data_IF_377441645702
#
_entry.id   IF_377441645702
#
_cell.length_a   1.000
_cell.length_b   1.000
_cell.length_c   1.000
_cell.angle_alpha   90.00
_cell.angle_beta   90.00
_cell.angle_gamma   90.00
#
_symmetry.space_group_name_H-M   'P 1'
#
loop_
_entity.id
_entity.type
_entity.pdbx_description
1 polymer ?
#
# COMPACT_ATOMS: atom_id res chain seq x y z
N UNK A 1 25.62 2.71 22.05
CA UNK A 1 24.27 3.61 21.08
C UNK A 1 25.32 3.68 20.14
N UNK A 2 25.05 3.23 18.99
CA UNK A 2 25.18 3.37 17.65
C UNK A 2 24.28 4.88 17.46
N UNK A 3 24.78 5.98 16.84
CA UNK A 3 24.42 7.10 16.09
C UNK A 3 23.80 6.28 14.66
N UNK A 4 22.40 6.30 14.74
CA UNK A 4 21.83 5.92 13.67
C UNK A 4 22.43 6.88 12.70
N UNK A 5 22.60 6.21 11.25
CA UNK A 5 23.76 6.52 9.82
C UNK A 5 22.17 7.52 9.59
N UNK A 6 22.07 8.63 9.34
CA UNK A 6 21.11 9.56 8.82
C UNK A 6 21.44 10.44 7.28
N UNK A 7 20.74 10.37 6.97
CA UNK A 7 20.69 10.91 4.80
C UNK A 7 19.64 11.86 4.68
N UNK A 8 20.06 12.76 4.51
CA UNK A 8 19.17 14.34 4.36
C UNK A 8 19.30 14.86 2.74
N UNK A 9 18.40 15.20 2.19
CA UNK A 9 18.33 15.71 0.97
C UNK A 9 19.18 15.21 -0.25
N UNK A 10 19.13 13.89 -0.07
CA UNK A 10 19.87 13.12 -0.90
C UNK A 10 19.40 12.40 -2.23
N UNK A 11 19.29 12.42 -3.84
CA UNK A 11 19.12 11.73 -4.40
C UNK A 11 19.78 11.01 -5.13
N UNK A 12 18.75 9.14 -5.44
CA UNK A 12 19.37 8.22 -5.69
C UNK A 12 18.84 7.95 -7.36
N UNK A 13 19.66 7.90 -8.67
CA UNK A 13 18.89 7.13 -9.86
C UNK A 13 19.71 6.15 -9.98
N UNK A 14 18.44 5.24 -10.51
CA UNK A 14 19.15 4.02 -11.86
C UNK A 14 19.79 2.59 -10.37
N UNK A 15 20.03 3.44 -9.20
CA UNK A 15 20.73 2.30 -8.60
C UNK A 15 20.06 0.96 -8.12
N UNK A 16 21.21 0.07 -8.00
CA UNK A 16 20.10 -1.64 -7.99
C UNK A 16 20.75 -1.81 -6.74
N UNK A 17 20.63 -1.54 -5.91
CA UNK A 17 20.69 -1.89 -4.15
C UNK A 17 20.59 -3.58 -3.89
N UNK A 18 20.36 -4.44 -4.92
CA UNK A 18 20.53 -5.79 -4.66
C UNK A 18 22.26 -6.32 -5.08
N UNK A 19 22.71 -5.22 -5.92
CA UNK A 19 23.87 -5.21 -5.85
C UNK A 19 24.86 -4.58 -5.30
N UNK A 20 24.61 -3.32 -4.72
CA UNK A 20 25.60 -2.37 -4.38
C UNK A 20 25.42 -2.47 -2.55
N UNK A 21 24.47 -2.68 -2.21
CA UNK A 21 23.62 -2.95 -0.80
C UNK A 21 23.44 -1.62 -0.42
N UNK A 22 22.40 -1.95 0.49
CA UNK A 22 21.58 -0.91 1.04
C UNK A 22 22.15 -0.35 2.62
N UNK A 23 22.53 1.19 2.53
CA UNK A 23 22.80 1.39 4.24
C UNK A 23 21.46 1.57 5.02
N UNK A 24 21.29 0.51 6.06
CA UNK A 24 20.14 1.08 6.91
C UNK A 24 19.97 2.01 7.63
N UNK A 25 19.17 2.89 7.54
CA UNK A 25 19.21 4.30 8.48
C UNK A 25 18.14 5.42 8.33
N UNK A 26 17.96 6.46 9.10
CA UNK A 26 17.23 7.49 8.46
C UNK A 26 17.04 8.18 7.45
N UNK A 27 16.36 8.17 6.29
CA UNK A 27 16.08 8.94 5.16
C UNK A 27 15.16 9.79 5.33
N UNK A 28 15.89 11.22 5.46
CA UNK A 28 15.11 12.42 5.29
C UNK A 28 14.89 13.22 3.90
N UNK A 29 13.94 13.70 3.88
CA UNK A 29 13.71 14.39 2.41
C UNK A 29 14.67 13.82 0.98
N UNK A 30 14.60 12.35 1.10
CA UNK A 30 15.24 11.41 -0.33
C UNK A 30 14.31 11.67 -1.11
N UNK A 31 15.14 11.47 -2.13
CA UNK A 31 14.23 11.20 -3.73
C UNK A 31 14.97 10.05 -4.03
N UNK A 32 14.02 8.45 -4.39
CA UNK A 32 14.74 7.78 -5.21
C UNK A 32 14.05 7.63 -6.31
N UNK A 33 15.10 7.70 -7.73
CA UNK A 33 14.25 7.59 -8.63
C UNK A 33 14.63 6.42 -9.66
N UNK A 34 13.93 5.76 -10.54
CA UNK A 34 14.56 4.30 -11.01
C UNK A 34 15.62 3.55 -10.32
N UNK A 35 14.74 3.03 -9.23
CA UNK A 35 15.95 2.51 -8.24
C UNK A 35 15.37 1.35 -8.15
N UNK A 36 15.85 -0.09 -7.61
CA UNK A 36 15.56 -1.73 -6.90
C UNK A 36 15.97 -1.64 -5.92
N UNK A 37 15.22 -2.03 -5.22
CA UNK A 37 15.16 -2.80 -3.52
C UNK A 37 14.55 -4.02 -3.66
N UNK A 38 14.43 -4.47 -4.79
CA UNK A 38 13.84 -5.94 -5.15
C UNK A 38 14.92 -6.77 -4.31
N UNK A 39 13.68 -7.79 -3.18
CA UNK A 39 14.33 -8.66 -2.82
C UNK A 39 15.11 -8.02 -1.71
N UNK A 40 15.76 -6.88 -1.38
CA UNK A 40 16.33 -5.86 -0.34
C UNK A 40 16.03 -6.07 0.86
N UNK A 41 16.73 -6.47 1.45
CA UNK A 41 16.46 -6.56 3.16
C UNK A 41 16.51 -4.80 3.86
N UNK A 42 15.11 -4.08 3.86
CA UNK A 42 15.40 -2.66 3.90
C UNK A 42 14.56 -2.32 5.14
N UNK A 43 14.77 -3.37 6.51
CA UNK A 43 14.43 -3.49 7.55
C UNK A 43 15.19 -2.81 8.85
N UNK A 44 14.22 -2.06 9.41
CA UNK A 44 14.36 -1.15 10.53
C UNK A 44 15.04 0.33 10.00
N UNK A 45 14.58 0.40 8.94
CA UNK A 45 15.05 1.86 7.81
C UNK A 45 13.88 2.85 8.16
N UNK A 46 14.10 3.68 8.58
CA UNK A 46 12.92 5.27 8.29
C UNK A 46 12.97 6.29 7.27
N UNK A 47 12.11 6.07 6.58
CA UNK A 47 11.72 7.08 5.78
C UNK A 47 10.60 8.13 5.81
N UNK A 48 11.66 9.51 5.89
CA UNK A 48 10.84 10.37 6.14
C UNK A 48 10.56 11.36 5.08
N UNK A 49 9.43 12.26 4.80
CA UNK A 49 9.13 12.97 3.57
C UNK A 49 10.04 12.27 2.56
N UNK A 50 10.12 11.22 2.12
CA UNK A 50 11.25 10.53 0.98
C UNK A 50 10.04 10.19 -0.36
N UNK A 51 10.39 10.39 -1.31
CA UNK A 51 9.95 10.32 -2.77
C UNK A 51 10.39 8.75 -3.00
N UNK A 52 9.51 7.65 -4.01
CA UNK A 52 10.09 7.17 -4.57
C UNK A 52 9.16 7.08 -6.19
N UNK A 53 10.00 6.90 -7.27
CA UNK A 53 9.68 7.21 -8.24
C UNK A 53 10.08 6.22 -9.54
N UNK A 54 9.34 5.61 -10.27
CA UNK A 54 9.73 4.23 -11.28
C UNK A 54 10.48 3.17 -10.08
N UNK A 55 9.90 2.96 -9.23
CA UNK A 55 11.18 2.23 -8.17
C UNK A 55 10.82 0.66 -8.21
N UNK A 56 11.69 -0.21 -8.32
CA UNK A 56 11.01 -1.62 -7.61
C UNK A 56 11.40 -2.26 -6.55
N UNK A 57 10.50 -2.36 -4.89
CA UNK A 57 10.98 -2.51 -4.36
C UNK A 57 9.82 -4.17 -4.09
N UNK A 58 9.62 -4.95 -4.76
CA UNK A 58 9.24 -5.98 -4.92
C UNK A 58 9.83 -7.41 -4.09
N UNK A 59 8.97 -7.70 -3.32
CA UNK A 59 9.13 -8.55 -2.07
C UNK A 59 10.63 -7.83 -1.60
N UNK A 60 11.19 -6.86 -1.24
CA UNK A 60 11.70 -6.52 -0.17
C UNK A 60 11.37 -6.72 1.25
N UNK A 61 12.20 -6.67 2.48
CA UNK A 61 11.46 -7.23 3.35
C UNK A 61 11.92 -5.98 4.25
N UNK A 62 10.30 -5.12 4.98
CA UNK A 62 10.38 -4.21 5.49
C UNK A 62 9.76 -4.09 6.79
N UNK A 63 10.54 -5.32 7.53
CA UNK A 63 9.94 -5.31 9.15
C UNK A 63 10.53 -4.36 9.68
N UNK A 64 9.66 -3.73 10.43
CA UNK A 64 10.31 -2.56 11.49
C UNK A 64 10.55 -1.55 10.59
N UNK A 65 10.34 -1.03 9.16
CA UNK A 65 10.56 -0.08 8.57
C UNK A 65 9.16 0.74 8.70
N UNK A 66 9.71 2.14 8.76
CA UNK A 66 8.85 3.41 9.35
C UNK A 66 8.94 4.20 7.73
N UNK A 67 7.43 4.06 6.87
CA UNK A 67 7.06 5.14 6.33
C UNK A 67 6.08 6.20 6.74
N UNK A 68 7.19 7.76 6.50
CA UNK A 68 6.43 8.77 7.53
C UNK A 68 6.41 9.80 6.09
N UNK A 69 5.07 10.02 5.54
CA UNK A 69 5.03 11.14 4.82
C UNK A 69 5.65 10.90 3.53
N UNK A 70 5.75 9.18 3.05
CA UNK A 70 6.60 9.27 1.96
C UNK A 70 5.49 8.60 0.74
N UNK A 71 5.90 9.09 -0.78
CA UNK A 71 5.15 9.16 -1.91
C UNK A 71 5.94 7.85 -2.76
N UNK A 72 5.01 7.37 -3.11
CA UNK A 72 5.71 6.15 -3.92
C UNK A 72 4.90 6.51 -5.77
N UNK A 73 5.38 6.21 -6.44
CA UNK A 73 5.18 7.07 -7.78
C UNK A 73 5.27 5.97 -9.15
N UNK A 74 4.58 5.62 -9.64
CA UNK A 74 4.88 4.21 -10.30
C UNK A 74 5.55 3.17 -10.71
N UNK A 75 5.77 2.77 -8.76
CA UNK A 75 6.52 1.92 -8.36
C UNK A 75 6.07 0.32 -8.36
N UNK A 76 6.98 -0.60 -8.35
CA UNK A 76 6.21 -2.36 -8.68
C UNK A 76 6.16 -2.36 -6.18
N UNK A 77 5.48 -2.48 -5.91
CA UNK A 77 5.62 -3.03 -4.77
C UNK A 77 5.19 -4.35 -3.98
N UNK A 78 5.28 -5.36 -5.41
CA UNK A 78 4.61 -6.16 -5.46
C UNK A 78 4.97 -7.33 -3.64
N UNK A 79 4.47 -8.25 -3.51
CA UNK A 79 3.95 -8.92 -2.11
C UNK A 79 4.84 -8.41 -1.03
N UNK A 80 4.84 -6.83 -0.59
CA UNK A 80 5.22 -6.22 0.36
C UNK A 80 4.11 -6.66 1.94
N UNK A 81 5.25 -7.22 2.75
CA UNK A 81 4.31 -7.20 4.44
C UNK A 81 4.18 -5.82 5.03
N UNK A 82 3.33 -5.25 4.85
CA UNK A 82 2.42 -3.68 5.29
C UNK A 82 2.43 -4.34 6.89
N UNK A 83 1.92 -5.41 6.84
CA UNK A 83 1.58 -5.50 8.27
C UNK A 83 3.04 -5.73 9.38
N UNK A 84 4.16 -6.02 9.21
CA UNK A 84 5.69 -6.33 9.31
C UNK A 84 6.20 -4.78 9.92
N UNK A 85 5.39 -3.84 9.31
CA UNK A 85 6.18 -1.79 9.08
C UNK A 85 6.10 -1.69 10.43
N UNK A 86 6.84 -1.18 10.73
CA UNK A 86 6.30 0.66 12.07
C UNK A 86 4.60 0.80 11.60
N UNK A 87 4.00 0.95 12.21
CA UNK A 87 2.96 1.47 12.15
C UNK A 87 2.64 3.01 12.72
N UNK A 88 3.55 3.15 13.23
CA UNK A 88 3.58 4.76 13.93
C UNK A 88 3.89 5.94 13.28
N UNK A 89 3.03 6.89 13.11
CA UNK A 89 3.08 7.51 11.80
C UNK A 89 2.89 6.99 10.86
N UNK A 90 2.76 5.98 10.25
CA UNK A 90 2.30 5.48 8.84
C UNK A 90 1.56 5.98 8.28
N UNK A 91 2.48 7.17 7.24
CA UNK A 91 1.74 8.12 6.11
C UNK A 91 2.32 7.68 4.88
N UNK A 92 1.30 7.53 3.68
CA UNK A 92 2.00 7.38 2.80
C UNK A 92 0.99 6.99 1.25
N UNK A 93 1.47 7.68 -0.09
CA UNK A 93 0.58 7.74 -0.70
C UNK A 93 1.28 6.73 -2.04
N UNK A 94 0.22 6.49 -2.98
CA UNK A 94 0.63 5.24 -3.52
C UNK A 94 -0.58 5.87 -4.86
N UNK A 95 0.28 6.13 -5.85
CA UNK A 95 -0.25 6.37 -7.02
C UNK A 95 0.27 5.73 -8.69
N UNK A 96 -0.54 5.40 -9.70
CA UNK A 96 0.15 4.65 -10.19
C UNK A 96 0.96 3.32 -10.16
N UNK A 97 0.82 2.87 -8.71
CA UNK A 97 1.79 1.57 -7.82
C UNK A 97 1.05 0.60 -8.49
N UNK A 98 1.87 -0.37 -8.59
CA UNK A 98 1.71 -2.28 -8.35
C UNK A 98 1.44 -2.65 -7.15
N UNK A 99 0.86 -2.96 -6.30
CA UNK A 99 0.58 -3.49 -5.00
C UNK A 99 0.43 -5.27 -4.49
N UNK A 100 0.26 -5.87 -5.99
CA UNK A 100 -0.53 -7.00 -5.86
C UNK A 100 0.13 -7.74 -5.26
N UNK A 101 -0.81 -8.83 -4.41
CA UNK A 101 0.17 -9.57 -3.45
C UNK A 101 0.36 -9.19 -2.18
N UNK A 102 0.36 -7.97 -1.79
CA UNK A 102 0.62 -7.04 -1.12
C UNK A 102 -0.27 -7.48 0.50
N UNK A 103 0.32 -7.20 1.64
CA UNK A 103 -0.61 -7.47 2.81
C UNK A 103 -0.45 -6.20 3.97
N UNK A 104 -1.90 -5.94 3.93
CA UNK A 104 -1.64 -4.86 4.90
C UNK A 104 -2.83 -5.29 5.87
N UNK A 105 -2.68 -6.83 6.71
CA UNK A 105 -3.56 -7.83 7.88
C UNK A 105 -3.61 -7.03 8.73
N UNK A 106 -4.59 -5.79 9.78
CA UNK A 106 -4.59 -5.80 11.18
C UNK A 106 -4.12 -3.94 10.76
N UNK A 107 -3.65 -3.64 9.87
CA UNK A 107 -3.12 -2.44 9.35
C UNK A 107 -4.13 -1.41 9.76
N UNK A 108 -3.85 -0.06 10.26
CA UNK A 108 -4.36 0.95 10.12
C UNK A 108 -4.08 1.98 9.15
N UNK A 109 -4.74 2.03 7.92
CA UNK A 109 -4.43 2.62 6.62
C UNK A 109 -5.32 3.72 6.48
N UNK A 110 -5.66 4.47 7.43
CA UNK A 110 -6.81 5.60 7.83
C UNK A 110 -5.76 6.64 6.92
N UNK A 111 -5.11 7.11 7.42
CA UNK A 111 -3.89 7.90 6.87
C UNK A 111 -3.07 7.43 5.23
N UNK A 112 -3.51 6.41 4.51
CA UNK A 112 -2.78 6.15 3.49
C UNK A 112 -3.51 5.95 2.15
N UNK A 113 -3.13 6.92 1.26
CA UNK A 113 -3.92 7.21 -0.16
C UNK A 113 -3.68 6.35 -1.41
N UNK A 114 -4.88 5.59 -1.82
CA UNK A 114 -4.37 4.88 -3.07
C UNK A 114 -4.95 5.58 -4.47
N UNK A 115 -4.34 5.32 -5.62
CA UNK A 115 -4.69 6.40 -7.04
C UNK A 115 -4.07 5.36 -7.74
N UNK A 116 -5.14 5.36 -8.91
CA UNK A 116 -4.40 4.65 -10.26
C UNK A 116 -4.03 3.27 -9.63
N UNK A 117 -4.13 2.46 -8.59
CA UNK A 117 -3.05 1.41 -8.19
C UNK A 117 -3.68 -0.26 -8.93
N UNK A 118 -2.90 -0.71 -9.17
CA UNK A 118 -3.65 -2.80 -8.93
C UNK A 118 -2.77 -3.00 -7.71
N UNK A 119 -4.23 -3.07 -7.24
CA UNK A 119 -3.93 -4.09 -5.92
C UNK A 119 -4.69 -5.58 -6.18
N UNK A 120 -4.24 -6.43 -7.28
CA UNK A 120 -5.17 -7.60 -7.33
C UNK A 120 -4.27 -9.00 -6.20
N UNK A 121 -4.91 -9.37 -5.56
CA UNK A 121 -4.84 -10.30 -4.46
C UNK A 121 -4.39 -9.71 -2.83
N UNK A 122 -4.30 -8.52 -2.62
CA UNK A 122 -4.05 -7.31 -1.94
C UNK A 122 -4.93 -7.94 -0.83
N UNK A 123 -4.35 -8.16 0.84
CA UNK A 123 -4.62 -8.43 1.61
C UNK A 123 -4.98 -7.41 2.74
N UNK A 124 -6.21 -7.52 2.81
CA UNK A 124 -6.72 -6.25 3.65
C UNK A 124 -7.50 -6.60 4.94
N UNK A 125 -7.62 -7.86 5.41
CA UNK A 125 -8.36 -8.32 6.86
C UNK A 125 -8.07 -7.74 7.38
N UNK A 126 -8.92 -7.48 8.50
CA UNK A 126 -8.92 -6.67 9.40
C UNK A 126 -8.53 -5.09 10.15
N UNK A 127 -8.51 -5.00 8.80
CA UNK A 127 -7.22 -3.15 8.33
C UNK A 127 -8.92 -2.24 8.89
N UNK A 128 -8.38 -1.52 9.04
CA UNK A 128 -8.83 0.35 9.29
C UNK A 128 -8.61 1.08 8.10
N UNK A 129 -9.60 0.74 6.78
CA UNK A 129 -9.56 1.46 5.97
C UNK A 129 -10.98 2.84 6.01
N UNK A 130 -11.10 3.42 6.93
CA UNK A 130 -11.97 4.31 7.45
C UNK A 130 -11.78 5.43 6.70
N UNK A 131 -12.36 5.69 5.57
CA UNK A 131 -12.66 6.43 4.74
C UNK A 131 -11.42 7.16 3.57
N UNK A 132 -10.86 5.70 3.45
CA UNK A 132 -9.90 5.34 2.39
C UNK A 132 -10.32 5.84 1.11
N UNK A 133 -10.02 6.43 -0.24
CA UNK A 133 -9.96 6.13 -1.36
C UNK A 133 -9.70 5.15 -2.23
N UNK A 134 -10.08 4.73 -3.07
CA UNK A 134 -9.57 3.62 -3.99
C UNK A 134 -9.39 4.01 -5.46
N UNK A 135 -9.74 5.41 -5.64
CA UNK A 135 -10.07 6.10 -7.13
C UNK A 135 -9.45 5.54 -8.21
N UNK A 136 -10.26 5.09 -9.05
CA UNK A 136 -8.79 4.87 -10.19
C UNK A 136 -8.48 2.87 -9.96
N UNK A 137 -8.62 2.15 -9.11
CA UNK A 137 -7.78 1.34 -8.14
C UNK A 137 -8.75 0.15 -9.14
N UNK A 138 -7.91 -1.28 -9.21
CA UNK A 138 -8.01 -2.57 -9.92
C UNK A 138 -8.15 -3.29 -8.39
N UNK A 139 -9.63 -3.72 -8.19
CA UNK A 139 -9.10 -4.83 -6.51
C UNK A 139 -9.59 -6.01 -7.21
N UNK A 140 -8.87 -6.97 -8.26
CA UNK A 140 -9.42 -7.96 -8.46
C UNK A 140 -8.76 -8.93 -7.64
N UNK A 141 -9.59 -9.89 -6.53
CA UNK A 141 -9.03 -10.73 -5.89
C UNK A 141 -8.98 -10.30 -4.54
N UNK A 142 -9.09 -8.72 -4.29
CA UNK A 142 -8.50 -8.14 -3.07
C UNK A 142 -9.46 -8.87 -2.28
N UNK A 143 -9.04 -9.30 -0.87
CA UNK A 143 -9.33 -9.70 0.83
C UNK A 143 -10.09 -8.38 0.98
N UNK A 144 -11.09 -8.86 1.60
CA UNK A 144 -11.83 -7.69 2.57
C UNK A 144 -12.62 -8.90 3.28
N UNK A 145 -12.07 -9.28 4.65
CA UNK A 145 -12.65 -10.19 5.90
C UNK A 145 -12.39 -9.14 7.15
N UNK A 146 -13.38 -9.55 7.73
CA UNK A 146 -13.86 -8.25 9.13
C UNK A 146 -13.04 -6.68 8.74
N UNK A 147 -13.02 -6.26 7.64
CA UNK A 147 -11.94 -5.15 7.26
C UNK A 147 -13.32 -4.16 7.91
N UNK A 148 -12.45 -2.56 8.28
CA UNK A 148 -13.32 -1.67 8.46
C UNK A 148 -13.22 -0.62 7.27
N UNK A 149 -14.41 0.03 6.71
CA UNK A 149 -15.13 0.19 5.40
C UNK A 149 -15.29 1.45 5.36
N UNK A 150 -15.73 1.96 6.81
CA UNK A 150 -17.00 3.17 6.77
C UNK A 150 -16.69 4.34 6.19
N UNK A 151 -16.90 4.98 5.23
CA UNK A 151 -16.65 6.00 4.31
C UNK A 151 -15.80 6.06 3.78
N UNK A 152 -15.37 5.10 3.04
CA UNK A 152 -14.27 4.46 2.15
C UNK A 152 -15.33 4.87 0.61
N UNK A 153 -14.11 5.28 0.15
CA UNK A 153 -15.22 5.43 -1.41
C UNK A 153 -14.60 4.53 -2.52
N UNK A 154 -15.10 3.81 -3.25
CA UNK A 154 -15.18 2.54 -4.32
C UNK A 154 -15.48 3.24 -5.65
N UNK A 155 -16.33 4.01 -5.47
CA UNK A 155 -17.18 5.07 -6.37
C UNK A 155 -16.47 4.40 -8.13
N UNK A 156 -15.04 4.71 -8.00
CA UNK A 156 -14.14 5.06 -9.48
C UNK A 156 -13.12 3.57 -9.10
N UNK A 157 -13.24 2.23 -8.16
CA UNK A 157 -12.61 1.67 -7.79
C UNK A 157 -13.76 -0.02 -8.99
N UNK A 158 -12.52 -0.68 -9.39
CA UNK A 158 -13.40 -1.78 -10.12
C UNK A 158 -12.97 -3.19 -9.45
N UNK A 159 -13.69 -4.04 -9.92
CA UNK A 159 -13.11 -5.84 -9.97
C UNK A 159 -12.96 -5.66 -8.32
N UNK A 160 -13.80 -5.13 -7.00
CA UNK A 160 -14.15 -5.42 -6.12
C UNK A 160 -14.38 -6.55 -5.54
N UNK A 161 -14.80 -7.20 -4.47
CA UNK A 161 -15.44 -7.85 -4.32
C UNK A 161 -15.66 -8.08 -2.23
N UNK A 162 -16.46 -7.64 -1.92
CA UNK A 162 -17.11 -7.19 -0.67
C UNK A 162 -18.11 -7.75 0.33
N UNK A 163 -17.86 -8.50 0.79
CA UNK A 163 -19.14 -8.94 1.31
C UNK A 163 -19.69 -8.23 2.57
N UNK A 164 -20.95 -7.49 2.81
CA UNK A 164 -21.37 -6.54 3.40
C UNK A 164 -21.42 -7.31 4.69
N UNK A 165 -21.74 -8.51 4.95
CA UNK A 165 -22.38 -9.02 6.15
C UNK A 165 -20.73 -9.52 7.06
N UNK A 166 -19.73 -9.38 6.19
CA UNK A 166 -18.22 -9.59 7.25
C UNK A 166 -17.69 -8.15 7.37
N UNK A 167 -17.93 -7.03 6.31
CA UNK A 167 -17.03 -5.70 6.89
C UNK A 167 -17.76 -4.95 7.04
N UNK A 168 -17.74 -3.84 7.77
CA UNK A 168 -17.78 -2.47 8.09
C UNK A 168 -18.44 -1.51 7.01
N UNK A 169 -19.39 -1.37 6.25
CA UNK A 169 -19.22 -0.53 5.19
C UNK A 169 -20.26 0.72 5.38
N UNK A 170 -20.40 0.87 7.08
CA UNK A 170 -21.68 2.11 6.79
C UNK A 170 -20.93 3.46 6.36
N UNK A 171 -21.73 3.90 5.23
CA UNK A 171 -21.22 5.42 4.55
C UNK A 171 -20.37 5.13 3.69
N UNK A 172 -19.76 3.89 3.48
CA UNK A 172 -18.77 3.48 2.03
C UNK A 172 -19.76 3.91 0.95
N UNK A 173 -19.28 4.21 -0.20
CA UNK A 173 -19.58 4.99 -1.52
C UNK A 173 -18.92 4.17 -2.26
N UNK A 174 -20.40 3.70 -2.93
CA UNK A 174 -20.01 2.90 -3.86
C UNK A 174 -20.93 3.06 -5.56
N UNK A 175 -20.30 3.02 -6.83
CA UNK A 175 -20.58 3.12 -7.86
C UNK A 175 -22.11 2.00 -8.82
N UNK A 176 -23.03 2.57 -9.00
CA UNK A 176 -24.08 1.29 -9.57
C UNK A 176 -23.46 0.24 -10.15
N UNK A 177 -22.86 0.62 -10.97
CA UNK A 177 -22.21 -0.88 -11.53
C UNK A 177 -21.04 -1.37 -10.91
N UNK A 178 -20.55 -0.63 -9.64
CA UNK A 178 -19.94 -1.80 -8.84
C UNK A 178 -20.86 -2.77 -7.23
N UNK A 179 -21.67 -2.47 -7.49
CA UNK A 179 -23.00 -3.41 -6.80
C UNK A 179 -22.47 -4.65 -6.76
N UNK A 180 -22.36 -5.01 -8.28
CA UNK A 180 -22.79 -6.79 -7.99
C UNK A 180 -21.01 -7.35 -7.15
N UNK A 181 -20.43 -6.43 -7.47
CA UNK A 181 -19.32 -6.98 -6.37
C UNK A 181 -19.73 -7.06 -5.30
N UNK A 182 -21.07 -6.44 -4.34
CA UNK A 182 -21.15 -6.66 -3.07
C UNK A 182 -22.38 -7.54 -2.84
N UNK A 183 -22.64 -8.87 -4.00
CA UNK A 183 -23.69 -9.18 -4.05
C UNK A 183 -23.04 -10.67 -4.63
N UNK A 184 -21.81 -10.60 -4.68
CA UNK A 184 -20.77 -11.67 -5.52
C UNK A 184 -21.32 -13.17 -4.21
N UNK A 185 -21.41 -12.85 -3.16
CA UNK A 185 -21.85 -14.34 -2.12
C UNK A 185 -22.90 -14.95 -2.46
N UNK A 186 -23.45 -13.91 -2.60
CA UNK A 186 -25.60 -14.57 -2.53
C UNK A 186 -25.29 -15.59 -4.09
N UNK A 187 -24.33 -15.73 -4.82
CA UNK A 187 -24.61 -16.32 -5.83
C UNK A 187 -26.13 -16.18 -6.85
N UNK A 188 -26.59 -14.60 -7.27
CA UNK A 188 -27.56 -14.49 -7.51
C UNK A 188 -27.38 -14.09 -9.26
N UNK A 189 -28.03 -14.36 -9.56
CA UNK A 189 -27.90 -13.40 -11.01
C UNK A 189 -28.57 -12.38 -11.12
N UNK A 190 -27.86 -11.44 -12.26
CA UNK A 190 -28.02 -10.27 -12.06
C UNK A 190 -27.83 -9.53 -13.63
N UNK A 191 -28.92 -9.50 -14.21
CA UNK A 191 -29.41 -8.71 -15.91
C UNK A 191 -28.84 -7.73 -16.11
#
# INVERSE_FOLDING_TARGET
MSSATNFEDQEFIGSNFSEIGFAKGKYDNCYFKECSFAGVDISNTIFVECRFKDCDLSMARILDTSFRSSDFEDCKLLGLQFDECNSFLFTARFEGCQLNNSVFYQVDCKALTFKDCKLEEVDFSEADLTGVGFDGCELQWAIFDHTRLERSDFRDAINYRIDPEHNMIKKARFSKTGLPGLLDRYDIIID
#
